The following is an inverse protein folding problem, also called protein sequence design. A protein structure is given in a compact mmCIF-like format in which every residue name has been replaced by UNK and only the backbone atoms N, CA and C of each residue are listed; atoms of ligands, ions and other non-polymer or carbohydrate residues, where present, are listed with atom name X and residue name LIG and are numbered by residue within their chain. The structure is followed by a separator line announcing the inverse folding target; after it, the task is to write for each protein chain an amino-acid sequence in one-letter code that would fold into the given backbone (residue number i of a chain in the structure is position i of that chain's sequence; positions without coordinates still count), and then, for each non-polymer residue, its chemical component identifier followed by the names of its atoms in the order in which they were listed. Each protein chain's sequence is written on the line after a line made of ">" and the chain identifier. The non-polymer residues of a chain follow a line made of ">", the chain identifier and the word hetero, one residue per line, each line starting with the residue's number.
data_IF_842561459840
#
_entry.id   IF_842561459840
#
_cell.length_a   1.000
_cell.length_b   1.000
_cell.length_c   1.000
_cell.angle_alpha   90.00
_cell.angle_beta   90.00
_cell.angle_gamma   90.00
#
_symmetry.space_group_name_H-M   'P 1'
#
loop_
_entity.id
_entity.type
_entity.pdbx_description
1 polymer ?
#
# COMPACT_ATOMS: atom_id res chain seq x y z
N UNK A 1 -10.88 34.73 10.90
CA UNK A 1 -9.82 33.29 10.85
C UNK A 1 -11.37 31.94 10.97
N UNK A 2 -12.19 31.86 11.46
CA UNK A 2 -13.26 31.02 11.38
C UNK A 2 -13.84 30.23 10.30
N UNK A 3 -13.75 31.34 9.16
CA UNK A 3 -14.40 30.84 7.65
C UNK A 3 -13.59 29.99 7.50
N UNK A 4 -12.22 30.73 7.06
CA UNK A 4 -11.31 29.94 6.39
C UNK A 4 -11.22 28.02 7.04
N UNK A 5 -10.86 27.94 8.26
CA UNK A 5 -11.45 26.25 8.66
C UNK A 5 -12.37 25.60 8.81
N UNK A 6 -13.66 26.66 8.57
CA UNK A 6 -14.65 26.08 8.05
C UNK A 6 -14.78 25.29 6.60
N UNK A 7 -14.19 26.15 5.99
CA UNK A 7 -14.24 26.00 4.54
C UNK A 7 -12.73 24.89 4.08
N UNK A 8 -11.91 25.14 4.62
CA UNK A 8 -11.07 23.44 4.53
C UNK A 8 -11.53 22.47 4.67
N UNK A 9 -12.45 22.51 5.76
CA UNK A 9 -12.98 21.16 6.75
C UNK A 9 -14.02 20.70 5.04
N UNK A 10 -14.91 21.45 4.91
CA UNK A 10 -15.70 20.97 4.08
C UNK A 10 -14.97 20.36 2.19
N UNK A 11 -13.92 21.09 2.09
CA UNK A 11 -13.22 20.63 0.75
C UNK A 11 -12.52 19.36 1.18
N UNK A 12 -12.06 18.68 2.17
CA UNK A 12 -11.46 17.29 2.63
C UNK A 12 -12.87 16.56 2.98
N UNK A 13 -13.61 16.90 3.59
CA UNK A 13 -15.26 15.82 3.51
C UNK A 13 -15.49 15.74 1.74
N UNK A 14 -15.68 16.46 0.97
CA UNK A 14 -15.74 16.48 0.16
C UNK A 14 -14.74 15.67 -0.42
N UNK A 15 -13.57 15.41 -0.63
CA UNK A 15 -13.18 14.80 -1.64
C UNK A 15 -12.83 13.33 -0.87
N UNK A 16 -13.19 12.84 0.48
CA UNK A 16 -13.37 11.57 0.80
C UNK A 16 -14.67 11.08 0.25
N UNK A 17 -15.60 12.10 0.48
CA UNK A 17 -17.00 11.67 -0.11
C UNK A 17 -16.59 11.61 -1.14
N UNK A 18 -16.50 11.89 -2.46
CA UNK A 18 -16.36 12.00 -4.12
C UNK A 18 -15.44 10.62 -3.91
N UNK A 19 -14.61 10.06 -3.18
CA UNK A 19 -13.66 8.96 -3.54
C UNK A 19 -14.39 7.49 -2.83
N UNK A 20 -15.42 7.91 -1.71
CA UNK A 20 -16.11 6.88 -1.25
C UNK A 20 -17.53 6.68 -2.38
N UNK A 21 -17.47 7.34 -3.18
CA UNK A 21 -18.50 6.82 -4.02
C UNK A 21 -18.02 5.68 -5.32
N UNK A 22 -16.99 6.11 -5.53
CA UNK A 22 -16.07 5.12 -6.36
C UNK A 22 -15.66 3.83 -5.53
N UNK A 23 -15.40 3.73 -4.36
CA UNK A 23 -15.11 2.37 -3.29
C UNK A 23 -16.59 1.65 -3.08
N UNK A 24 -17.97 2.49 -2.97
CA UNK A 24 -19.37 1.77 -3.06
C UNK A 24 -19.62 1.03 -4.40
N UNK A 25 -19.12 1.97 -5.71
CA UNK A 25 -19.42 1.09 -7.09
C UNK A 25 -18.58 0.00 -7.04
N UNK A 26 -17.54 -0.27 -6.11
CA UNK A 26 -15.96 -1.60 -6.24
C UNK A 26 -16.32 -2.65 -5.16
N UNK A 27 -17.12 -2.02 -4.21
CA UNK A 27 -17.78 -2.82 -3.01
C UNK A 27 -19.33 -3.87 -3.72
N UNK A 28 -19.82 -3.15 -4.63
CA UNK A 28 -21.13 -3.97 -5.02
C UNK A 28 -20.54 -4.33 -6.96
N UNK A 29 -19.37 -4.78 -7.52
CA UNK A 29 -18.37 -4.70 -8.52
C UNK A 29 -19.30 -5.25 -9.65
N UNK A 30 -19.52 -4.16 -10.35
CA UNK A 30 -20.21 -4.37 -12.04
C UNK A 30 -19.26 -3.91 -12.89
N UNK A 31 -18.83 -4.18 -13.82
CA UNK A 31 -17.96 -3.44 -14.90
C UNK A 31 -18.74 -2.64 -15.06
N UNK A 32 -19.95 -2.25 -15.73
CA UNK A 32 -20.65 -1.16 -16.16
C UNK A 32 -20.25 -0.06 -14.91
N UNK A 33 -20.86 -0.34 -13.79
CA UNK A 33 -20.75 0.64 -12.25
C UNK A 33 -19.01 0.97 -12.43
N UNK A 34 -18.29 -0.01 -11.88
CA UNK A 34 -17.18 0.77 -12.15
C UNK A 34 -16.59 1.66 -12.90
N UNK A 35 -16.64 0.91 -14.45
CA UNK A 35 -16.25 1.97 -15.60
C UNK A 35 -17.07 3.45 -15.36
N UNK A 36 -18.07 3.29 -15.20
CA UNK A 36 -18.88 4.37 -14.54
C UNK A 36 -18.22 5.42 -13.56
N UNK A 37 -18.29 5.16 -12.77
CA UNK A 37 -17.50 5.55 -11.38
C UNK A 37 -15.91 5.93 -11.57
N UNK A 38 -15.37 5.26 -12.19
CA UNK A 38 -13.97 5.30 -12.65
C UNK A 38 -14.04 6.84 -13.36
N UNK A 39 -14.69 7.00 -14.65
CA UNK A 39 -14.85 7.96 -15.46
C UNK A 39 -15.22 9.20 -15.17
N UNK A 40 -16.41 8.96 -14.11
CA UNK A 40 -16.83 10.28 -13.47
C UNK A 40 -16.02 11.20 -12.39
N UNK A 41 -15.05 10.13 -11.43
CA UNK A 41 -14.06 10.82 -10.85
C UNK A 41 -12.93 11.13 -11.15
N UNK A 42 -11.95 10.40 -12.30
CA UNK A 42 -10.76 10.76 -13.14
C UNK A 42 -11.01 11.39 -13.91
N UNK A 43 -9.74 12.30 -14.17
CA UNK A 43 -9.86 13.27 -15.17
C UNK A 43 -9.33 12.09 -16.63
N UNK A 44 -9.53 12.08 -17.85
CA UNK A 44 -8.88 11.48 -18.94
C UNK A 44 -7.07 11.39 -19.04
N UNK A 45 -6.70 12.45 -18.81
CA UNK A 45 -5.20 12.54 -18.58
C UNK A 45 -4.47 12.41 -17.06
N UNK A 46 -5.21 12.05 -16.16
CA UNK A 46 -4.91 11.50 -14.96
C UNK A 46 -4.02 10.39 -14.97
N UNK A 47 -2.82 10.97 -14.47
CA UNK A 47 -1.48 9.82 -14.22
C UNK A 47 -2.16 8.91 -13.41
N UNK A 48 -1.71 7.16 -13.69
CA UNK A 48 -2.18 6.75 -12.78
C UNK A 48 -1.03 5.51 -12.65
N UNK A 49 -0.26 5.63 -11.49
CA UNK A 49 0.91 5.00 -10.83
C UNK A 49 0.13 3.28 -10.39
N UNK A 50 1.23 2.41 -10.94
CA UNK A 50 0.32 1.19 -10.75
C UNK A 50 1.86 0.21 -10.33
N UNK A 51 1.83 -0.72 -9.62
CA UNK A 51 2.87 -1.63 -9.26
C UNK A 51 3.43 -2.65 -10.27
N UNK A 52 4.35 -3.21 -10.33
CA UNK A 52 4.69 -3.89 -11.55
C UNK A 52 4.25 -5.00 -11.16
N UNK A 53 3.39 -5.98 -12.50
CA UNK A 53 3.98 -5.68 -14.04
C UNK A 53 3.10 -4.40 -14.53
N UNK A 54 2.11 -3.98 -13.98
CA UNK A 54 1.30 -2.44 -14.95
C UNK A 54 2.31 -1.34 -15.67
N UNK A 55 3.02 -0.90 -14.63
CA UNK A 55 3.30 0.57 -14.55
C UNK A 55 2.64 1.86 -14.39
N UNK A 56 3.08 2.65 -15.41
CA UNK A 56 2.37 3.70 -15.53
C UNK A 56 1.32 4.31 -16.65
N UNK A 57 -0.12 4.24 -16.02
CA UNK A 57 -1.39 4.67 -17.33
C UNK A 57 -1.62 5.80 -16.87
N UNK A 58 -2.83 5.90 -18.41
CA UNK A 58 -2.96 7.31 -18.49
C UNK A 58 -4.90 7.19 -18.49
N UNK A 59 -5.01 7.89 -17.36
CA UNK A 59 -7.00 7.65 -17.83
C UNK A 59 -7.69 6.63 -16.80
N UNK A 60 -8.77 6.57 -16.60
CA UNK A 60 -9.70 5.79 -16.39
C UNK A 60 -9.82 4.32 -17.34
N UNK A 61 -10.21 4.92 -18.97
CA UNK A 61 -10.13 3.60 -19.12
C UNK A 61 -8.81 2.74 -19.68
N UNK A 62 -7.41 3.38 -19.57
CA UNK A 62 -7.24 2.21 -19.70
C UNK A 62 -6.61 1.56 -18.35
N UNK A 63 -7.10 2.28 -17.51
CA UNK A 63 -6.79 1.43 -16.12
C UNK A 63 -7.78 0.73 -15.78
N UNK A 64 -9.29 0.73 -16.32
CA UNK A 64 -9.88 -0.22 -16.14
C UNK A 64 -9.57 -1.36 -17.03
N UNK A 65 -9.40 -1.03 -18.10
CA UNK A 65 -9.11 -2.24 -19.30
C UNK A 65 -7.76 -3.19 -18.88
N UNK A 66 -6.81 -2.46 -18.38
CA UNK A 66 -5.40 -3.21 -18.44
C UNK A 66 -5.49 -3.74 -16.63
N UNK A 67 -6.44 -3.32 -15.59
CA UNK A 67 -6.23 -3.82 -14.28
C UNK A 67 -6.89 -4.20 -14.01
N UNK A 68 -8.87 -3.65 -13.83
CA UNK A 68 -9.74 -4.62 -13.36
C UNK A 68 -10.58 -5.23 -14.58
N UNK A 69 -10.31 -5.36 -16.00
CA UNK A 69 -10.69 -6.54 -16.75
C UNK A 69 -10.25 -7.68 -16.34
N UNK A 70 -9.25 -7.67 -16.39
CA UNK A 70 -8.30 -9.59 -16.09
C UNK A 70 -8.48 -9.61 -14.72
N UNK A 71 -8.71 -8.64 -13.59
CA UNK A 71 -8.58 -9.10 -12.63
C UNK A 71 -10.35 -9.77 -11.88
N UNK A 72 -11.25 -8.82 -12.54
CA UNK A 72 -12.41 -9.72 -12.75
C UNK A 72 -13.07 -10.23 -13.67
N UNK A 73 -12.65 -11.05 -14.59
CA UNK A 73 -12.44 -12.26 -15.10
C UNK A 73 -11.93 -13.01 -14.27
N UNK A 74 -10.96 -13.08 -13.29
CA UNK A 74 -10.31 -13.98 -12.70
C UNK A 74 -11.16 -14.08 -11.35
N UNK A 75 -11.74 -13.33 -11.00
CA UNK A 75 -12.84 -13.24 -9.77
C UNK A 75 -14.29 -12.60 -9.95
N UNK A 76 -15.18 -13.37 -10.84
CA UNK A 76 -16.29 -12.62 -11.05
C UNK A 76 -16.94 -12.56 -10.25
N UNK A 77 -17.13 -12.37 -8.55
CA UNK A 77 -17.62 -11.65 -8.03
C UNK A 77 -16.98 -11.10 -6.75
N UNK A 78 -16.17 -10.23 -7.59
CA UNK A 78 -14.92 -9.03 -6.93
C UNK A 78 -15.78 -8.13 -6.31
N UNK A 79 -15.14 -7.76 -5.27
CA UNK A 79 -15.87 -6.95 -3.90
C UNK A 79 -14.55 -6.01 -3.28
N UNK A 80 -14.80 -4.87 -3.16
CA UNK A 80 -13.84 -4.00 -2.59
C UNK A 80 -14.44 -3.77 -1.04
N UNK A 81 -13.63 -4.10 -0.04
CA UNK A 81 -13.62 -3.67 1.12
C UNK A 81 -12.61 -2.97 1.88
N UNK A 82 -13.08 -1.56 2.03
CA UNK A 82 -11.92 -0.14 2.66
C UNK A 82 -12.43 -0.73 4.43
N UNK A 83 -10.74 -0.30 4.81
CA UNK A 83 -10.93 -0.71 6.29
C UNK A 83 -10.43 0.90 6.68
N UNK A 84 -9.61 1.31 5.81
CA UNK A 84 -8.97 3.33 6.10
C UNK A 84 -9.73 3.97 4.64
N UNK A 85 -9.99 5.02 4.68
CA UNK A 85 -10.34 5.69 4.35
C UNK A 85 -10.08 7.31 5.08
N UNK A 86 -8.97 7.86 4.80
CA UNK A 86 -8.48 9.53 5.55
C UNK A 86 -8.25 10.07 4.48
N UNK A 87 -8.17 11.78 4.49
CA UNK A 87 -7.80 12.76 3.39
C UNK A 87 -7.02 13.66 4.13
N UNK A 88 -6.14 14.60 3.58
CA UNK A 88 -5.63 15.47 4.18
C UNK A 88 -4.79 16.30 2.84
N UNK A 89 -4.78 18.01 3.40
CA UNK A 89 -3.20 18.46 2.66
C UNK A 89 -2.12 18.14 2.82
N UNK A 90 -1.20 17.98 2.18
CA UNK A 90 0.27 17.60 1.78
C UNK A 90 0.65 19.26 2.36
N UNK A 91 2.14 18.95 2.72
CA UNK A 91 3.24 19.93 3.42
C UNK A 91 3.36 21.06 1.84
N UNK A 92 3.19 20.33 0.58
CA UNK A 92 3.22 20.63 -0.72
C UNK A 92 1.97 21.60 -1.15
N UNK A 93 0.63 21.35 -0.37
CA UNK A 93 -0.24 22.09 -0.61
C UNK A 93 -1.57 21.29 -1.43
N UNK A 94 -1.07 20.29 -1.86
CA UNK A 94 -2.26 19.42 -2.32
C UNK A 94 -2.85 18.59 -1.66
N UNK A 95 -4.00 18.18 -1.82
CA UNK A 95 -4.97 17.44 -1.57
C UNK A 95 -5.50 15.83 -1.79
N UNK A 96 -5.08 15.63 -0.84
CA UNK A 96 -5.01 13.86 -0.83
C UNK A 96 -6.08 12.92 -0.24
N UNK A 97 -6.60 11.70 -0.85
CA UNK A 97 -7.53 10.95 -0.12
C UNK A 97 -6.61 9.64 0.03
N UNK A 98 -6.24 8.73 0.87
CA UNK A 98 -5.66 7.48 0.91
C UNK A 98 -6.80 6.31 1.44
N UNK A 99 -6.96 5.41 0.42
CA UNK A 99 -7.63 3.81 0.78
C UNK A 99 -6.41 3.03 1.18
N UNK A 100 -7.43 2.32 2.46
CA UNK A 100 -6.53 0.60 2.62
C UNK A 100 -7.60 -0.38 2.91
N UNK A 101 -7.56 -1.36 2.02
CA UNK A 101 -8.22 -2.23 2.18
C UNK A 101 -8.07 -4.19 1.91
N UNK A 102 -8.74 -4.07 1.61
CA UNK A 102 -9.20 -5.62 0.57
C UNK A 102 -9.63 -5.55 -0.66
N UNK A 103 -9.35 -6.18 -2.01
CA UNK A 103 -9.93 -7.04 -2.92
C UNK A 103 -10.18 -8.63 -2.53
N UNK A 104 -11.69 -8.44 -2.56
CA UNK A 104 -11.65 -10.38 -2.08
C UNK A 104 -13.02 -10.59 -3.52
N UNK A 105 -12.54 -11.75 -4.03
CA UNK A 105 -13.01 -13.03 -4.70
C UNK A 105 -13.11 -14.43 -4.66
N UNK A 106 -14.14 -14.64 -5.13
CA UNK A 106 -13.54 -16.46 -5.64
C UNK A 106 -12.56 -16.46 -6.83
N UNK A 107 -11.61 -17.11 -7.03
CA UNK A 107 -10.77 -16.90 -7.56
C UNK A 107 -10.73 -18.18 -8.58
N UNK A 108 -11.32 -17.71 -9.65
CA UNK A 108 -11.63 -19.39 -10.69
C UNK A 108 -10.82 -19.16 -12.29
N UNK A 109 -10.29 -18.14 -12.67
CA UNK A 109 -9.71 -17.93 -13.71
C UNK A 109 -7.99 -17.27 -13.34
N UNK A 110 -6.99 -17.90 -14.05
CA UNK A 110 -5.90 -17.19 -13.97
C UNK A 110 -5.57 -15.82 -14.20
N UNK A 111 -4.63 -15.33 -12.79
CA UNK A 111 -4.57 -13.60 -13.24
C UNK A 111 -2.87 -13.53 -13.14
N UNK A 112 -2.56 -12.82 -14.35
CA UNK A 112 -1.24 -12.67 -14.00
C UNK A 112 -0.34 -13.82 -14.23
N UNK A 113 -0.81 -14.97 -15.05
CA UNK A 113 -0.43 -16.10 -14.68
C UNK A 113 -0.37 -16.88 -13.19
N UNK A 114 -0.77 -16.32 -12.18
CA UNK A 114 -1.41 -16.84 -11.12
C UNK A 114 -2.28 -18.00 -11.07
N UNK A 115 -1.95 -19.20 -10.94
CA UNK A 115 -2.98 -20.33 -10.98
C UNK A 115 -4.23 -20.33 -10.16
N UNK A 116 -5.39 -20.30 -10.45
CA UNK A 116 -6.66 -20.29 -10.00
C UNK A 116 -6.55 -21.25 -8.65
N UNK A 117 -7.15 -20.67 -7.52
CA UNK A 117 -7.45 -21.58 -6.14
C UNK A 117 -8.90 -22.39 -6.71
N UNK A 118 -9.82 -21.77 -6.74
CA UNK A 118 -11.32 -22.22 -6.74
C UNK A 118 -12.06 -21.45 -5.14
N UNK A 119 -10.95 -20.82 -4.72
CA UNK A 119 -11.44 -20.66 -3.29
C UNK A 119 -11.02 -18.80 -3.01
N UNK A 120 -11.65 -18.48 -1.90
CA UNK A 120 -12.01 -17.13 -1.22
C UNK A 120 -10.45 -16.92 -1.52
N UNK A 121 -9.98 -15.59 -1.87
CA UNK A 121 -8.77 -15.12 -2.12
C UNK A 121 -8.98 -13.20 -1.86
N UNK A 122 -7.66 -13.01 -1.60
CA UNK A 122 -8.00 -11.81 -0.77
C UNK A 122 -6.72 -10.90 -1.57
N UNK A 123 -6.50 -9.68 -1.82
CA UNK A 123 -5.34 -8.96 -2.18
C UNK A 123 -5.44 -7.30 -1.50
N UNK A 124 -4.29 -7.25 -0.27
CA UNK A 124 -4.46 -6.13 0.22
C UNK A 124 -4.06 -4.58 -1.03
N UNK A 125 -4.60 -3.65 -0.96
CA UNK A 125 -4.77 -2.36 -1.40
C UNK A 125 -4.13 -1.50 -0.50
N UNK A 126 -3.11 -0.10 -0.88
CA UNK A 126 -3.34 0.98 -0.72
C UNK A 126 -3.10 1.63 -1.86
N UNK A 127 -4.54 2.65 -2.14
CA UNK A 127 -4.73 3.51 -3.20
C UNK A 127 -4.85 4.95 -2.33
N UNK A 128 -3.32 5.52 -3.45
CA UNK A 128 -3.82 7.42 -2.98
C UNK A 128 -4.07 7.89 -4.14
N UNK A 129 -5.13 9.12 -4.11
CA UNK A 129 -5.70 10.24 -5.00
C UNK A 129 -5.66 11.53 -4.95
N UNK A 130 -4.95 11.82 -5.78
CA UNK A 130 -4.40 13.35 -5.35
C UNK A 130 -5.91 13.67 -6.39
N UNK A 131 -6.40 15.33 -5.16
CA UNK A 131 -7.73 15.64 -6.11
C UNK A 131 -7.48 16.98 -6.82
N UNK A 132 -7.93 17.57 -7.32
CA UNK A 132 -8.28 19.10 -8.08
C UNK A 132 -9.42 19.31 -8.08
N UNK A 133 -10.44 20.42 -7.79
CA UNK A 133 -11.28 20.85 -7.90
C UNK A 133 -12.64 19.30 -8.54
N UNK A 134 -12.66 18.17 -6.72
CA UNK A 134 -13.16 16.99 -7.45
C UNK A 134 -13.07 16.15 -8.00
N UNK A 135 -11.87 16.49 -8.76
CA UNK A 135 -11.53 15.57 -9.62
C UNK A 135 -10.16 14.75 -9.27
N UNK A 136 -9.83 13.05 -9.32
CA UNK A 136 -8.54 12.58 -9.63
C UNK A 136 -7.82 13.12 -10.34
N UNK A 137 -7.13 13.32 -10.43
CA UNK A 137 -5.28 14.11 -11.32
C UNK A 137 -4.07 12.70 -11.47
N UNK A 138 -3.61 12.90 -10.14
CA UNK A 138 -2.77 11.69 -9.92
C UNK A 138 -3.28 10.20 -9.07
N UNK A 139 -3.20 9.46 -9.21
CA UNK A 139 -3.41 7.60 -8.27
C UNK A 139 -1.85 7.28 -7.98
N UNK A 140 -1.43 7.16 -6.94
CA UNK A 140 -0.58 6.00 -6.61
C UNK A 140 -1.52 4.75 -6.05
N UNK A 141 -0.83 3.49 -6.75
CA UNK A 141 -1.37 2.88 -6.04
C UNK A 141 -0.61 1.50 -5.84
N UNK A 142 -0.48 0.53 -4.94
CA UNK A 142 0.25 -0.94 -4.87
C UNK A 142 -1.34 -1.83 -3.93
N UNK A 143 -0.95 -2.85 -4.82
CA UNK A 143 -1.42 -4.00 -4.98
C UNK A 143 -0.94 -5.03 -4.23
N UNK A 144 -1.11 -5.91 -3.35
CA UNK A 144 -0.17 -6.78 -3.01
C UNK A 144 -0.28 -8.44 -3.82
N UNK A 145 0.02 -8.33 -4.95
CA UNK A 145 0.07 -9.58 -5.69
C UNK A 145 0.99 -10.77 -5.10
N UNK A 146 1.97 -10.71 -4.19
CA UNK A 146 2.59 -11.56 -3.77
C UNK A 146 1.72 -11.79 -2.93
N UNK A 147 1.28 -11.33 -2.36
CA UNK A 147 -0.18 -12.17 -1.09
C UNK A 147 -0.67 -13.19 -2.08
N UNK A 148 -1.46 -12.60 -2.94
CA UNK A 148 -2.79 -13.59 -4.17
C UNK A 148 -1.57 -14.56 -4.62
N UNK A 149 -0.17 -14.57 -5.30
CA UNK A 149 0.76 -15.94 -5.07
C UNK A 149 1.15 -16.82 -3.94
N UNK A 150 0.81 -16.45 -2.68
CA UNK A 150 0.86 -16.91 -1.86
C UNK A 150 0.13 -18.17 -1.79
N UNK A 151 -1.40 -16.97 -1.50
CA UNK A 151 -2.53 -17.97 -1.06
C UNK A 151 -2.93 -18.96 -2.52
N UNK A 152 -2.10 -19.02 -3.80
CA UNK A 152 -2.11 -20.00 -4.68
C UNK A 152 -1.44 -20.93 -4.52
N UNK A 153 -0.37 -20.98 -3.67
CA UNK A 153 0.49 -21.79 -3.34
C UNK A 153 1.67 -21.62 -4.35
N UNK A 154 1.66 -19.63 -5.01
CA UNK A 154 2.54 -19.56 -6.07
C UNK A 154 3.93 -18.79 -6.09
N UNK A 155 3.99 -18.24 -4.96
CA UNK A 155 5.17 -17.18 -4.69
C UNK A 155 6.70 -18.27 -4.57
N UNK A 156 7.34 -17.61 -5.56
CA UNK A 156 8.26 -18.68 -6.26
C UNK A 156 9.70 -18.13 -5.43
N UNK A 157 9.60 -17.05 -4.11
CA UNK A 157 10.72 -16.45 -3.75
C UNK A 157 10.83 -16.88 -1.90
N UNK A 158 11.81 -16.46 -1.34
CA UNK A 158 12.28 -16.75 -0.09
C UNK A 158 10.92 -17.10 0.90
N UNK A 159 10.35 -17.23 1.68
CA UNK A 159 9.89 -16.86 2.88
C UNK A 159 10.14 -16.10 3.32
N UNK A 160 8.53 -15.38 3.97
CA UNK A 160 8.46 -14.19 4.50
C UNK A 160 9.38 -14.73 6.57
N UNK A 161 9.94 -13.46 6.59
CA UNK A 161 10.62 -13.41 7.74
C UNK A 161 9.89 -12.99 9.07
N UNK A 162 8.73 -11.97 9.23
CA UNK A 162 7.20 -11.68 9.59
C UNK A 162 6.70 -12.64 8.99
N UNK A 163 5.37 -12.89 10.19
CA UNK A 163 4.14 -13.46 9.66
C UNK A 163 3.51 -13.21 8.66
N UNK A 164 2.83 -14.19 7.78
CA UNK A 164 2.12 -14.32 6.78
C UNK A 164 0.18 -14.37 7.23
N UNK A 165 -0.28 -13.78 7.04
CA UNK A 165 -1.77 -13.44 7.45
C UNK A 165 -2.63 -12.51 6.46
N UNK A 166 -4.08 -12.83 6.29
CA UNK A 166 -5.27 -11.65 6.33
C UNK A 166 -4.59 -10.54 7.10
N UNK A 167 -4.54 -9.09 6.70
CA UNK A 167 -3.85 -8.19 7.55
C UNK A 167 -5.29 -7.30 8.10
N UNK A 168 -5.61 -7.11 8.90
CA UNK A 168 -7.16 -6.47 9.33
C UNK A 168 -6.87 -5.17 9.35
N UNK A 169 -7.84 -4.53 8.73
CA UNK A 169 -7.78 -3.08 9.02
C UNK A 169 -8.05 -2.53 10.94
N UNK A 170 -7.78 -1.26 11.26
CA UNK A 170 -7.83 -1.17 12.53
C UNK A 170 -8.66 -1.99 13.61
N UNK A 171 -7.58 -1.97 15.19
CA UNK A 171 -8.02 -2.06 16.07
C UNK A 171 -9.78 -1.89 16.81
N UNK A 172 -9.72 -0.13 16.48
CA UNK A 172 -10.39 0.17 16.98
C UNK A 172 -11.45 0.58 15.87
N UNK A 173 -11.59 -0.21 14.91
CA UNK A 173 -12.42 -0.19 13.57
C UNK A 173 -12.84 1.66 13.41
N UNK A 174 -12.44 2.59 13.44
CA UNK A 174 -12.77 3.73 13.22
C UNK A 174 -11.47 4.41 11.60
N UNK A 175 -11.27 3.75 10.82
CA UNK A 175 -10.64 3.95 10.19
C UNK A 175 -10.93 4.59 8.66
N UNK A 176 -12.52 4.65 8.96
CA UNK A 176 -13.30 5.08 7.46
C UNK A 176 -13.43 6.31 8.41
N UNK A 177 -12.43 7.13 8.48
CA UNK A 177 -12.35 8.90 8.97
C UNK A 177 -13.63 9.83 8.86
N UNK A 178 -14.57 9.98 9.59
CA UNK A 178 -15.87 10.35 9.63
C UNK A 178 -15.81 11.12 10.73
N UNK A 179 -16.65 12.53 10.22
CA UNK A 179 -17.20 13.56 11.29
C UNK A 179 -16.64 14.73 10.88
N UNK A 180 -16.45 15.45 11.90
CA UNK A 180 -15.73 17.59 11.53
C UNK A 180 -14.62 16.94 11.82
N UNK A 181 -13.27 17.30 10.45
CA UNK A 181 -12.07 17.20 10.54
C UNK A 181 -11.59 17.94 12.20
N UNK A 182 -10.16 17.69 12.62
CA UNK A 182 -9.52 17.88 13.47
C UNK A 182 -8.49 18.55 13.36
N UNK A 183 -8.42 19.94 12.91
CA UNK A 183 -6.81 20.15 12.27
C UNK A 183 -6.13 20.20 13.54
N UNK A 184 -5.80 19.84 14.54
CA UNK A 184 -5.16 20.28 15.60
C UNK A 184 -4.73 18.46 15.60
N UNK A 185 -5.59 17.46 16.33
CA UNK A 185 -5.35 15.91 16.19
C UNK A 185 -4.20 15.37 14.58
N UNK A 186 -4.88 16.19 13.31
CA UNK A 186 -4.39 15.84 12.42
C UNK A 186 -3.03 16.21 12.17
N UNK A 187 -2.62 17.37 12.32
CA UNK A 187 -1.18 17.89 12.56
C UNK A 187 -0.30 17.17 13.33
N UNK A 188 -0.66 17.09 14.79
CA UNK A 188 -0.06 16.46 15.46
C UNK A 188 0.33 14.99 15.30
N UNK A 189 -1.09 13.87 14.57
CA UNK A 189 -0.33 13.05 13.83
C UNK A 189 0.75 12.84 12.92
N UNK A 190 0.12 13.74 12.20
CA UNK A 190 1.22 13.90 10.82
C UNK A 190 2.78 14.16 11.38
N UNK A 191 2.90 14.84 11.98
CA UNK A 191 4.35 15.35 12.67
C UNK A 191 5.07 14.74 13.55
N UNK A 192 3.82 13.67 14.58
CA UNK A 192 4.18 12.56 14.88
C UNK A 192 5.73 11.66 13.71
N UNK A 193 5.03 11.44 13.40
CA UNK A 193 5.29 10.45 11.79
C UNK A 193 6.44 11.13 11.11
N UNK A 194 6.53 12.18 10.44
CA UNK A 194 7.66 13.11 9.88
C UNK A 194 8.63 12.80 11.15
N UNK A 195 8.63 12.85 12.25
CA UNK A 195 9.74 13.34 13.29
C UNK A 195 9.64 12.13 13.81
N UNK A 196 9.60 11.02 13.53
CA UNK A 196 10.09 9.60 13.77
C UNK A 196 10.52 9.25 12.66
N UNK A 197 10.22 9.38 11.60
CA UNK A 197 10.96 9.24 10.08
C UNK A 197 12.82 9.74 10.25
N UNK A 198 12.53 11.00 10.88
CA UNK A 198 13.71 11.78 11.23
C UNK A 198 15.07 11.06 11.65
N UNK A 199 14.08 10.49 12.75
CA UNK A 199 15.06 9.59 14.03
C UNK A 199 15.15 8.65 13.39
N UNK A 200 14.50 7.40 12.92
CA UNK A 200 14.54 6.57 12.15
C UNK A 200 16.08 6.54 11.42
N UNK A 201 16.03 7.97 10.37
CA UNK A 201 17.09 7.77 9.11
C UNK A 201 18.68 8.04 9.95
N UNK A 202 18.36 8.50 11.41
CA UNK A 202 20.14 8.45 11.84
C UNK A 202 20.97 7.15 12.06
N UNK A 203 19.88 5.85 11.61
CA UNK A 203 20.66 4.95 12.18
C UNK A 203 20.77 4.20 10.73
N UNK A 204 21.76 3.19 10.29
CA UNK A 204 23.13 3.73 10.91
C UNK A 204 24.61 4.30 10.82
N UNK A 205 24.06 5.53 10.30
CA UNK A 205 25.21 6.56 9.71
C UNK A 205 25.39 7.43 11.11
N UNK A 206 24.58 7.79 11.71
CA UNK A 206 24.88 8.51 12.73
C UNK A 206 24.98 8.26 14.53
N UNK A 207 25.01 6.24 14.57
CA UNK A 207 25.17 5.21 15.84
C UNK A 207 24.12 4.35 15.90
N UNK A 208 24.27 3.57 16.91
CA UNK A 208 23.55 2.41 17.19
C UNK A 208 22.21 3.24 16.84
N UNK A 209 21.24 1.44 16.91
CA UNK A 209 19.87 1.24 17.13
C UNK A 209 19.14 2.75 18.05
N UNK A 210 19.67 2.54 19.21
CA UNK A 210 19.55 3.98 20.41
C UNK A 210 19.19 5.26 19.92
N UNK A 211 19.53 5.67 18.48
CA UNK A 211 19.49 7.22 17.91
C UNK A 211 18.51 7.26 17.37
N UNK A 212 17.62 6.12 17.24
CA UNK A 212 16.30 6.03 16.80
C UNK A 212 15.22 6.40 17.82
N UNK A 213 15.36 6.65 19.12
CA UNK A 213 14.35 6.82 20.24
C UNK A 213 13.32 6.32 19.97
N UNK A 214 13.22 4.39 19.51
CA UNK A 214 12.18 4.20 18.80
C UNK A 214 10.56 3.95 19.64
N UNK A 215 11.00 3.51 21.32
CA UNK A 215 9.95 3.90 22.23
C UNK A 215 9.38 5.24 22.75
N UNK A 216 10.28 6.57 22.32
CA UNK A 216 9.26 7.73 22.01
C UNK A 216 8.14 7.43 20.98
N UNK A 217 8.33 6.89 19.70
CA UNK A 217 7.36 7.23 18.73
C UNK A 217 6.34 5.64 18.84
N UNK A 218 6.93 4.58 19.42
CA UNK A 218 6.64 3.45 19.41
C UNK A 218 5.82 2.82 20.64
N UNK A 219 4.57 2.63 20.38
CA UNK A 219 3.96 1.93 21.33
C UNK A 219 4.98 0.07 21.22
N UNK A 220 5.09 -0.25 22.39
CA UNK A 220 5.81 -1.40 22.97
C UNK A 220 5.25 -2.80 22.04
N UNK A 221 3.54 -2.60 21.86
CA UNK A 221 2.51 -3.82 21.61
C UNK A 221 2.58 -3.37 19.86
N UNK A 222 2.98 -2.38 19.39
CA UNK A 222 2.63 -1.79 18.30
C UNK A 222 2.72 -3.26 17.20
N UNK A 223 1.81 -3.24 16.17
CA UNK A 223 1.70 -4.22 14.74
C UNK A 223 2.34 -2.67 13.84
N UNK A 224 3.19 -4.24 12.89
CA UNK A 224 3.94 -3.54 12.11
C UNK A 224 3.23 -4.73 10.96
N UNK A 225 2.42 -3.99 10.00
CA UNK A 225 1.65 -4.83 9.04
C UNK A 225 2.93 -4.39 7.11
N UNK A 226 3.79 -5.71 7.41
CA UNK A 226 4.49 -5.58 6.67
C UNK A 226 3.79 -6.28 4.78
N UNK A 227 4.12 -6.04 3.93
CA UNK A 227 3.93 -6.40 2.52
C UNK A 227 3.70 -8.05 2.85
N UNK A 228 3.08 -8.29 1.66
CA UNK A 228 3.50 -9.88 1.43
C UNK A 228 5.35 -10.07 1.24
N UNK A 229 5.57 -11.46 1.58
CA UNK A 229 7.47 -11.78 1.19
C UNK A 229 8.00 -11.02 2.17
N UNK A 230 7.78 -9.67 3.13
CA UNK A 230 8.15 -9.25 4.36
C UNK A 230 7.82 -9.78 5.24
N UNK A 231 6.46 -9.86 5.40
CA UNK A 231 5.67 -10.16 6.64
C UNK A 231 5.27 -9.30 7.92
N UNK A 232 4.43 -9.85 8.96
CA UNK A 232 4.02 -8.74 9.69
C UNK A 232 4.89 -9.07 10.95
N UNK A 233 5.00 -8.19 11.88
CA UNK A 233 6.05 -8.05 13.36
C UNK A 233 5.30 -7.09 14.57
N UNK A 234 5.79 -7.74 15.41
CA UNK A 234 4.84 -7.39 16.61
C UNK A 234 5.72 -6.66 17.67
N UNK A 235 5.48 -5.75 18.27
CA UNK A 235 6.59 -4.95 19.14
C UNK A 235 7.63 -4.41 18.52
N UNK A 236 8.48 -3.13 19.23
CA UNK A 236 9.85 -2.81 19.05
C UNK A 236 10.63 -3.71 18.45
N UNK A 237 11.37 -4.87 19.15
CA UNK A 237 11.68 -6.00 18.95
C UNK A 237 11.36 -6.83 17.65
N UNK A 238 10.16 -6.88 17.48
CA UNK A 238 9.87 -8.00 16.74
C UNK A 238 9.98 -7.05 15.03
N UNK A 239 9.25 -6.03 15.21
CA UNK A 239 9.80 -4.67 13.80
C UNK A 239 11.33 -4.55 13.22
N UNK A 240 12.05 -4.71 14.96
CA UNK A 240 13.77 -4.80 14.48
C UNK A 240 14.38 -6.01 14.30
N UNK A 241 14.00 -7.07 14.57
CA UNK A 241 14.20 -8.21 14.30
C UNK A 241 13.94 -8.99 12.77
N UNK A 242 12.28 -8.77 12.81
CA UNK A 242 11.98 -9.17 11.69
C UNK A 242 11.91 -8.94 10.08
N UNK A 243 12.07 -7.18 10.26
CA UNK A 243 12.46 -6.25 9.31
C UNK A 243 13.45 -5.05 9.19
N UNK A 244 13.35 -4.63 10.53
CA UNK A 244 14.15 -3.32 10.17
C UNK A 244 16.13 -3.81 9.78
N UNK A 245 16.44 -4.66 11.23
CA UNK A 245 17.71 -5.21 10.83
C UNK A 245 18.26 -6.02 9.54
N UNK A 246 17.65 -7.54 9.16
CA UNK A 246 17.72 -6.95 7.71
C UNK A 246 17.74 -6.49 6.71
N UNK A 247 16.90 -5.37 6.54
CA UNK A 247 16.70 -4.18 5.54
C UNK A 247 18.04 -2.87 5.65
N UNK A 248 18.29 -2.78 6.61
CA UNK A 248 19.15 -2.09 7.11
C UNK A 248 20.93 -2.82 6.76
N UNK A 249 20.96 -4.10 6.86
CA UNK A 249 22.05 -4.81 7.03
C UNK A 249 22.22 -4.59 5.19
N UNK A 250 21.51 -5.09 4.65
CA UNK A 250 21.44 -5.00 3.33
C UNK A 250 21.24 -3.67 2.49
N UNK A 251 20.94 -2.45 3.01
CA UNK A 251 20.89 -1.24 2.62
C UNK A 251 21.74 -0.30 3.46
N UNK A 252 22.29 -0.27 4.14
CA UNK A 252 23.08 0.62 5.36
C UNK A 252 23.15 1.93 4.75
N UNK A 253 22.76 2.37 3.58
CA UNK A 253 22.86 3.93 2.86
C UNK A 253 21.61 4.41 3.04
N UNK A 254 20.47 3.63 3.88
CA UNK A 254 19.28 4.28 4.14
C UNK A 254 19.07 5.50 4.26
N UNK A 255 18.45 6.67 3.83
CA UNK A 255 18.32 7.92 4.05
C UNK A 255 19.01 9.33 3.63
N UNK A 256 20.07 8.51 2.45
CA UNK A 256 21.19 9.37 1.94
C UNK A 256 20.65 9.75 0.76
N UNK A 257 19.83 9.44 0.24
CA UNK A 257 19.01 9.95 -0.93
C UNK A 257 17.68 10.51 -0.67
N UNK A 258 17.24 10.94 0.67
CA UNK A 258 16.34 11.49 0.66
C UNK A 258 15.87 13.09 -0.11
N UNK A 259 17.16 13.99 -0.32
CA UNK A 259 16.85 15.19 -0.89
C UNK A 259 16.06 14.35 -2.73
N UNK A 260 16.69 13.94 -3.76
CA UNK A 260 16.42 13.40 -4.51
C UNK A 260 14.91 12.55 -4.27
N UNK A 261 14.01 12.53 -3.75
CA UNK A 261 12.51 12.39 -3.67
C UNK A 261 11.63 12.65 -3.19
N UNK A 262 10.82 12.91 -3.33
CA UNK A 262 9.32 13.86 -2.90
C UNK A 262 8.24 12.67 -2.18
N UNK A 263 8.46 13.32 -1.15
CA UNK A 263 6.94 12.79 -0.18
C UNK A 263 6.03 13.96 0.31
N UNK A 264 4.40 12.97 0.08
CA UNK A 264 3.74 13.66 0.30
C UNK A 264 2.81 12.79 1.77
N UNK A 265 2.88 13.58 2.49
CA UNK A 265 2.51 13.42 4.15
C UNK A 265 1.51 14.39 4.62
N UNK A 266 -0.01 13.91 4.75
CA UNK A 266 -0.98 13.96 5.43
C UNK A 266 -1.49 13.14 6.67
N UNK A 267 -2.46 14.35 7.50
CA UNK A 267 -2.72 13.77 9.05
C UNK A 267 -4.32 14.02 8.36
N UNK A 268 -5.45 13.12 8.99
CA UNK A 268 -6.57 12.68 9.31
C UNK A 268 -6.71 12.83 11.02
N UNK A 269 -7.40 13.06 11.39
CA UNK A 269 -7.43 12.99 13.68
C UNK A 269 -6.01 12.20 13.74
N UNK A 270 -6.59 11.01 14.30
CA UNK A 270 -5.38 9.88 14.64
C UNK A 270 -5.08 8.96 13.95
N UNK A 271 -4.90 9.33 12.59
CA UNK A 271 -4.14 8.40 11.50
C UNK A 271 -3.32 9.61 10.53
N UNK A 272 -2.14 9.34 10.22
CA UNK A 272 -1.42 9.76 8.95
C UNK A 272 -0.63 8.64 8.09
N UNK A 273 -0.26 9.51 6.93
CA UNK A 273 -0.24 8.21 5.87
C UNK A 273 0.91 9.47 4.99
N UNK A 274 1.37 8.17 4.25
CA UNK A 274 2.53 8.72 2.91
C UNK A 274 2.30 8.39 1.80
N UNK A 275 2.54 8.87 1.20
CA UNK A 275 2.74 8.90 -0.35
C UNK A 275 4.30 9.13 -1.10
N UNK A 276 4.20 8.01 -2.08
CA UNK A 276 5.33 8.83 -2.97
C UNK A 276 6.36 7.92 -4.34
N UNK A 277 6.92 8.35 -5.15
CA UNK A 277 6.51 7.63 -6.46
C UNK A 277 7.78 7.85 -7.20
N UNK A 278 9.28 7.37 -6.64
CA UNK A 278 9.29 6.30 -5.54
C UNK A 278 9.57 7.87 -4.57
N UNK A 279 9.56 7.16 -3.27
CA UNK A 279 9.81 7.41 -2.35
C UNK A 279 10.82 7.18 -1.23
N UNK A 280 12.02 6.37 -1.74
CA UNK A 280 13.05 5.65 -1.29
C UNK A 280 14.34 4.95 -2.62
N UNK A 281 15.23 5.32 -2.04
CA UNK A 281 15.90 5.40 -3.04
C UNK A 281 17.66 4.26 -1.88
N UNK A 282 17.83 3.64 -2.48
CA UNK A 282 18.82 2.49 -1.33
C UNK A 282 19.65 1.86 -2.42
N UNK A 283 21.32 1.13 -1.78
CA UNK A 283 21.89 0.56 -2.30
C UNK A 283 21.74 -0.73 -2.30
N UNK A 284 21.51 -2.24 -2.52
CA UNK A 284 21.40 -3.49 -2.00
C UNK A 284 23.25 -3.66 -1.82
N UNK A 285 23.75 -3.95 -1.12
CA UNK A 285 24.87 -4.40 -0.45
C UNK A 285 25.06 -5.14 0.66
N UNK A 286 26.08 -5.83 1.13
CA UNK A 286 26.35 -6.76 2.56
C UNK A 286 25.18 -8.10 2.40
N UNK A 287 24.50 -8.17 3.28
CA UNK A 287 24.09 -9.53 3.37
C UNK A 287 23.31 -9.93 2.26
N UNK A 288 22.84 -8.88 1.42
CA UNK A 288 22.13 -9.13 0.17
C UNK A 288 20.14 -9.34 1.09
N UNK A 289 19.23 -8.92 0.32
CA UNK A 289 18.08 -8.85 1.16
C UNK A 289 16.74 -9.51 0.32
N UNK A 290 16.23 -10.57 1.15
CA UNK A 290 15.23 -10.94 1.25
C UNK A 290 15.42 -12.63 -0.28
N UNK A 291 16.11 -12.82 0.16
CA UNK A 291 17.07 -13.98 -0.84
C UNK A 291 17.83 -13.69 -2.30
N UNK A 292 18.08 -12.60 -1.95
CA UNK A 292 18.77 -11.64 -3.04
C UNK A 292 20.48 -11.76 -2.68
N UNK A 293 21.19 -12.01 -3.11
CA UNK A 293 22.53 -11.82 -2.93
C UNK A 293 22.80 -10.12 -3.36
N UNK A 294 23.52 -9.81 -2.79
CA UNK A 294 24.05 -8.56 -2.66
C UNK A 294 24.81 -8.08 -4.56
N UNK A 295 23.79 -7.25 -4.72
CA UNK A 295 24.46 -6.85 -6.24
C UNK A 295 25.32 -5.07 -6.30
N UNK A 296 24.83 -4.12 -5.16
CA UNK A 296 25.67 -3.20 -5.48
C UNK A 296 24.83 -2.05 -6.46
N UNK A 297 23.52 -2.66 -6.66
CA UNK A 297 22.94 -2.01 -7.09
C UNK A 297 21.72 -0.84 -6.85
N UNK A 298 22.48 0.06 -7.01
CA UNK A 298 21.23 1.49 -6.37
C UNK A 298 19.65 0.87 -7.44
N UNK A 299 18.80 0.71 -6.61
CA UNK A 299 17.07 0.51 -6.68
C UNK A 299 16.53 1.82 -5.77
N UNK A 300 15.16 1.90 -6.53
CA UNK A 300 14.08 2.85 -6.25
C UNK A 300 12.75 1.99 -5.30
N UNK A 301 12.48 2.31 -4.41
CA UNK A 301 11.40 1.51 -3.58
C UNK A 301 10.33 2.87 -3.93
N UNK A 302 8.52 2.26 -4.00
CA UNK A 302 7.67 2.82 -3.91
C UNK A 302 6.68 2.12 -2.73
N UNK A 303 6.53 3.17 -1.91
CA UNK A 303 5.93 2.55 -0.68
C UNK A 303 4.95 3.31 -0.27
N UNK A 304 3.49 2.96 0.23
CA UNK A 304 2.43 3.59 0.44
C UNK A 304 1.93 3.23 1.84
N UNK A 305 2.11 4.02 2.92
CA UNK A 305 2.15 3.61 4.35
C UNK A 305 0.85 4.19 5.14
N UNK A 306 0.22 4.02 5.90
CA UNK A 306 -0.83 4.08 7.16
C UNK A 306 -0.32 4.16 8.21
N UNK A 307 -0.70 4.99 9.22
CA UNK A 307 -0.22 4.90 10.37
C UNK A 307 -1.75 4.95 11.76
N UNK A 308 -1.61 4.61 12.92
CA UNK A 308 -2.88 5.00 13.44
C UNK A 308 -2.22 5.33 14.90
N UNK A 309 -2.14 6.41 15.25
CA UNK A 309 -1.64 6.41 16.75
C UNK A 309 -2.93 6.85 17.88
N UNK A 310 -2.40 5.94 19.11
CA UNK A 310 -2.94 5.87 20.01
C UNK A 310 -1.84 6.53 21.37
N UNK A 311 -2.25 7.52 22.39
CA UNK A 311 -1.91 7.87 23.21
C UNK A 311 -0.62 8.48 22.79
N UNK A 312 -0.43 8.98 22.01
CA UNK A 312 0.57 10.28 20.91
C UNK A 312 1.83 9.14 20.93
N UNK A 313 1.42 7.68 20.76
CA UNK A 313 2.39 6.29 19.96
C UNK A 313 1.74 6.05 18.97
N UNK A 314 2.69 5.34 17.90
CA UNK A 314 2.26 4.76 16.84
C UNK A 314 1.89 3.25 17.35
N UNK A 315 0.69 2.66 16.91
CA UNK A 315 -0.13 1.72 17.66
C UNK A 315 -0.18 0.59 16.63
N UNK A 316 -0.59 1.22 15.28
CA UNK A 316 -0.49 -0.06 14.48
C UNK A 316 0.25 0.86 13.22
N UNK A 317 0.30 0.31 12.50
CA UNK A 317 1.63 1.02 11.11
C UNK A 317 1.15 -0.54 9.79
N UNK A 318 0.52 0.38 8.70
CA UNK A 318 0.28 -0.73 7.31
C UNK A 318 1.28 -0.49 6.61
N UNK A 319 1.92 -1.33 5.85
CA UNK A 319 3.09 -0.67 5.28
C UNK A 319 3.18 -1.72 3.68
N UNK A 320 3.10 -0.97 2.51
CA UNK A 320 2.91 -1.30 1.18
C UNK A 320 4.08 -1.48 0.84
N UNK A 321 4.94 -2.29 -0.03
CA UNK A 321 5.86 -1.99 -1.00
C UNK A 321 5.86 -2.67 -2.06
N UNK A 322 6.30 -1.83 -3.51
CA UNK A 322 6.41 -2.96 -4.92
C UNK A 322 7.26 -3.64 -4.55
N UNK A 323 7.32 -4.36 -3.99
CA UNK A 323 8.41 -5.72 -3.84
C UNK A 323 9.04 -6.48 -5.70
N UNK A 324 7.40 -6.20 -6.32
CA UNK A 324 8.09 -7.02 -7.66
C UNK A 324 9.18 -6.35 -8.56
N UNK A 325 9.26 -4.60 -8.18
CA UNK A 325 9.38 -3.56 -9.05
C UNK A 325 11.33 -3.65 -8.50
N UNK A 326 11.22 -3.59 -7.08
CA UNK A 326 12.71 -4.14 -5.97
C UNK A 326 13.17 -5.48 -7.05
N UNK A 327 12.65 -6.42 -7.09
CA UNK A 327 13.02 -7.74 -7.88
C UNK A 327 13.45 -7.42 -9.43
N UNK A 328 12.49 -6.68 -10.09
CA UNK A 328 12.61 -6.55 -11.60
C UNK A 328 14.10 -5.70 -11.62
N UNK A 329 13.99 -4.71 -11.05
CA UNK A 329 15.33 -3.79 -11.20
C UNK A 329 16.43 -4.65 -11.07
N UNK A 330 16.52 -5.76 -9.77
CA UNK A 330 17.62 -6.24 -9.88
C UNK A 330 17.82 -7.71 -10.64
N UNK A 331 17.21 -7.65 -11.62
CA UNK A 331 17.48 -8.58 -12.66
C UNK A 331 16.53 -9.61 -12.38
N UNK A 332 15.28 -9.86 -11.26
CA UNK A 332 14.82 -11.16 -10.98
C UNK A 332 13.67 -11.09 -11.46
N UNK A 333 13.44 -11.86 -12.78
CA UNK A 333 11.75 -11.94 -12.96
C UNK A 333 10.54 -12.76 -12.23
N UNK A 334 10.15 -12.23 -11.11
CA UNK A 334 9.52 -13.39 -10.29
C UNK A 334 8.02 -14.10 -11.05
N UNK A 335 7.35 -13.44 -11.87
CA UNK A 335 6.55 -14.23 -13.03
C UNK A 335 7.31 -15.32 -13.69
N UNK A 336 8.44 -15.07 -14.15
CA UNK A 336 9.04 -16.10 -14.74
C UNK A 336 9.04 -17.45 -13.88
N UNK A 337 9.67 -17.00 -13.09
CA UNK A 337 10.65 -17.93 -11.75
C UNK A 337 9.10 -18.76 -11.04
N UNK A 338 7.81 -18.06 -10.97
CA UNK A 338 6.79 -18.40 -10.93
C UNK A 338 6.07 -19.64 -11.66
N UNK A 339 6.21 -19.28 -12.49
CA UNK A 339 5.91 -19.84 -14.21
C UNK A 339 6.47 -21.26 -14.39
N UNK A 340 7.86 -21.34 -14.17
CA UNK A 340 9.27 -22.62 -13.83
C UNK A 340 8.56 -23.47 -12.57
N UNK A 341 8.34 -22.96 -11.45
CA UNK A 341 7.36 -23.72 -10.46
C UNK A 341 6.56 -24.59 -10.26
N UNK A 342 5.93 -23.95 -11.22
CA UNK A 342 4.36 -24.18 -11.42
C UNK A 342 3.86 -24.76 -12.62
N UNK A 343 5.04 -25.14 -14.06
CA UNK A 343 4.63 -25.47 -14.83
C UNK A 343 4.34 -26.93 -15.34
N UNK A 344 3.90 -27.75 -14.35
CA UNK A 344 2.55 -28.88 -13.83
C UNK A 344 1.52 -28.58 -13.64
N UNK A 345 1.26 -27.38 -13.36
CA UNK A 345 -0.32 -27.12 -12.75
C UNK A 345 -0.76 -26.50 -14.50
N UNK A 346 -1.98 -26.67 -14.59
CA UNK A 346 -2.43 -25.95 -15.43
C UNK A 346 -3.03 -25.27 -15.61
N UNK A 347 -3.09 -23.84 -16.19
CA UNK A 347 -3.52 -22.64 -15.59
C UNK A 347 -4.47 -22.80 -16.33
N UNK A 348 -5.60 -23.08 -16.05
CA UNK A 348 -7.20 -23.54 -16.63
C UNK A 348 -8.00 -22.76 -15.53
N UNK A 349 -9.41 -22.13 -16.05
CA UNK A 349 -10.45 -21.53 -15.72
C UNK A 349 -11.38 -22.65 -14.70
N UNK A 350 -11.35 -22.45 -13.50
CA UNK A 350 -12.23 -23.25 -12.61
C UNK A 350 -13.74 -23.27 -12.96
N UNK A 351 -14.78 -24.22 -12.16
CA UNK A 351 -16.20 -23.36 -11.88
C UNK A 351 -16.43 -22.59 -11.22
N UNK A 352 -17.19 -21.29 -11.69
CA UNK A 352 -17.35 -20.92 -10.67
C UNK A 352 -18.47 -21.56 -9.72
N UNK A 353 -18.44 -21.10 -8.43
CA UNK A 353 -19.31 -22.09 -7.42
C UNK A 353 -21.22 -21.25 -7.82
N UNK A 354 -21.92 -22.26 -8.24
CA UNK A 354 -23.25 -22.13 -8.69
C UNK A 354 -24.10 -22.15 -6.91
N UNK A 355 -24.59 -20.83 -7.43
CA UNK A 355 -25.63 -21.00 -6.50
C UNK A 355 -26.58 -22.05 -6.66
N UNK A 356 -26.77 -23.14 -5.95
CA UNK A 356 -27.88 -23.89 -6.01
C UNK A 356 -28.98 -23.06 -5.30
N UNK A 357 -30.06 -23.27 -6.50
CA UNK A 357 -31.22 -22.42 -6.38
C UNK A 357 -32.05 -22.50 -5.44
#
# INVERSE_FOLDING_TARGET
>A
SDRLVGSEMCIRDRNKATVAKLCAAQADFTEAGVRKALCKLILPEAKIHMPHPFGDLIGPDEFFETCFTPLFDAMPDLERRDWIIMGGETEHGDDWVGCGGHYVGTFVGPWLDIPPTGHLTHMRFHEFYRIEQEKVVEMQILWDIPEVMMQANAWPMAPSLGLEFCIPGPATSDGLVAGPWDHTQSNASCNLIVTMLKYMKKHPSQGGPEVMEMPRFWDDRVNWYGPAGIGTARGISGFRNWHQIPFINAMPDRGKYVDDITYHFFGDKNYAAVTGWPNMIQTITKDGWMGIAPSGKRITMKSLDFWRIENGKIRENWVMVDLLDVYSQLGVDVFARMKEFNKSRIPGRLPFPIRES
#
